data_IF_273719983104
#
_entry.id   IF_273719983104
#
_cell.length_a   1.000
_cell.length_b   1.000
_cell.length_c   1.000
_cell.angle_alpha   90.00
_cell.angle_beta   90.00
_cell.angle_gamma   90.00
#
_symmetry.space_group_name_H-M   'P 1'
#
loop_
_entity.id
_entity.type
_entity.pdbx_description
1 polymer ?
#
# COMPACT_ATOMS: atom_id res chain seq x y z
N UNK A 1 45.41 5.45 14.20
CA UNK A 1 45.08 7.00 14.37
C UNK A 1 44.02 6.70 14.35
N UNK A 2 42.76 6.65 15.31
CA UNK A 2 41.37 7.01 14.77
C UNK A 2 41.31 8.49 14.45
N UNK A 3 40.80 8.51 13.89
CA UNK A 3 40.60 9.64 13.17
C UNK A 3 38.96 10.36 14.56
N UNK A 4 39.61 11.80 14.38
CA UNK A 4 39.05 12.33 15.93
C UNK A 4 37.59 12.99 14.85
N UNK A 5 36.46 12.70 15.66
CA UNK A 5 35.27 13.63 15.37
C UNK A 5 34.56 14.37 14.83
N UNK A 6 35.63 15.47 15.13
CA UNK A 6 35.18 16.88 14.61
C UNK A 6 36.33 16.60 12.72
N UNK A 7 37.02 15.51 12.26
CA UNK A 7 37.36 15.49 11.07
C UNK A 7 36.18 15.23 10.25
N UNK A 8 35.32 13.86 11.02
CA UNK A 8 33.97 13.53 10.52
C UNK A 8 32.82 14.51 10.17
N UNK A 9 33.01 14.99 11.16
CA UNK A 9 31.90 16.58 10.86
C UNK A 9 32.27 17.60 9.77
N UNK A 10 33.25 17.51 9.46
CA UNK A 10 33.51 18.52 8.17
C UNK A 10 33.41 17.80 7.18
N UNK A 11 33.70 16.45 6.53
CA UNK A 11 33.64 15.96 5.67
C UNK A 11 32.03 16.05 5.04
N UNK A 12 30.95 15.65 6.17
CA UNK A 12 29.72 15.87 5.87
C UNK A 12 28.72 16.98 5.31
N UNK A 13 29.67 18.45 5.80
CA UNK A 13 29.48 19.83 5.78
C UNK A 13 29.37 20.07 3.68
N UNK A 14 30.42 18.86 3.02
CA UNK A 14 30.50 19.08 1.72
C UNK A 14 29.91 18.63 0.90
N UNK A 15 28.82 17.69 1.28
CA UNK A 15 27.65 17.06 0.54
C UNK A 15 26.74 18.24 0.29
N UNK A 16 26.61 19.11 -0.99
CA UNK A 16 25.62 19.67 -1.73
C UNK A 16 24.38 18.97 -1.53
N UNK A 17 23.76 19.18 -0.58
CA UNK A 17 21.85 18.56 -0.70
C UNK A 17 21.28 19.24 -1.40
N UNK A 18 21.75 20.51 -2.18
CA UNK A 18 20.62 20.97 -3.04
C UNK A 18 20.75 20.34 -4.47
N UNK A 19 21.99 19.08 -4.78
CA UNK A 19 21.23 17.97 -5.55
C UNK A 19 20.10 16.97 -5.71
N UNK A 20 20.01 16.79 -4.36
CA UNK A 20 18.79 15.89 -3.68
C UNK A 20 17.45 16.48 -3.87
N UNK A 21 17.53 17.95 -3.80
CA UNK A 21 16.56 18.59 -3.70
C UNK A 21 15.84 19.31 -5.01
N UNK A 22 16.89 19.52 -6.34
CA UNK A 22 16.74 19.75 -7.40
C UNK A 22 16.69 18.21 -8.32
N UNK A 23 16.71 17.25 -8.20
CA UNK A 23 16.03 15.85 -8.78
C UNK A 23 14.72 17.36 -9.32
N UNK A 24 14.67 16.95 -11.00
CA UNK A 24 13.79 16.97 -11.70
C UNK A 24 12.13 16.49 -11.02
N UNK A 25 11.02 17.12 -10.81
CA UNK A 25 9.78 16.31 -10.11
C UNK A 25 9.56 14.87 -11.02
N UNK A 26 9.27 13.76 -10.38
CA UNK A 26 9.27 12.66 -11.03
C UNK A 26 8.14 13.07 -12.42
N UNK A 27 9.33 12.15 -13.03
CA UNK A 27 8.45 12.08 -14.48
C UNK A 27 7.32 11.35 -14.45
N UNK A 28 6.08 12.12 -14.84
CA UNK A 28 4.86 11.84 -15.00
C UNK A 28 4.81 10.54 -15.91
N UNK A 29 5.00 9.16 -15.93
CA UNK A 29 4.94 8.28 -16.84
C UNK A 29 3.41 8.05 -16.81
N UNK A 30 2.73 7.96 -18.55
CA UNK A 30 1.42 7.40 -18.20
C UNK A 30 1.06 6.93 -17.76
N UNK A 31 0.14 6.39 -17.07
CA UNK A 31 -0.91 5.08 -16.74
C UNK A 31 -0.60 3.69 -17.59
N UNK A 32 -0.23 3.12 -16.90
CA UNK A 32 -0.12 1.89 -17.53
C UNK A 32 -1.46 1.35 -18.15
N UNK A 33 -2.50 1.47 -17.41
CA UNK A 33 -3.71 0.98 -17.86
C UNK A 33 -4.69 1.49 -18.19
N UNK A 34 -5.60 0.49 -18.99
CA UNK A 34 -6.18 1.61 -20.25
C UNK A 34 -7.48 2.63 -19.05
N UNK A 35 -7.92 3.47 -20.24
CA UNK A 35 -8.92 4.17 -19.07
C UNK A 35 -9.95 3.80 -19.65
N UNK A 36 -10.42 2.57 -19.12
CA UNK A 36 -11.60 1.66 -18.63
C UNK A 36 -12.21 1.88 -18.10
N UNK A 37 -13.64 1.73 -17.81
CA UNK A 37 -14.98 1.82 -16.57
C UNK A 37 -13.97 1.61 -15.41
N UNK A 38 -13.58 0.28 -14.92
CA UNK A 38 -12.99 -0.24 -14.20
C UNK A 38 -11.54 0.86 -13.55
N UNK A 39 -10.41 1.52 -14.37
CA UNK A 39 -9.92 2.59 -13.93
C UNK A 39 -10.40 3.59 -13.09
N UNK A 40 -12.03 4.19 -14.32
CA UNK A 40 -12.50 5.17 -13.03
C UNK A 40 -13.04 4.52 -11.94
N UNK A 41 -13.75 3.58 -12.00
CA UNK A 41 -14.00 3.29 -10.28
C UNK A 41 -12.84 3.42 -9.13
N UNK A 42 -12.02 2.83 -9.80
CA UNK A 42 -10.39 2.64 -9.00
C UNK A 42 -10.31 4.04 -8.76
N UNK A 43 -9.86 4.61 -9.35
CA UNK A 43 -9.96 6.26 -9.32
C UNK A 43 -10.58 6.89 -8.45
N UNK A 44 -12.35 6.54 -8.29
CA UNK A 44 -13.05 7.05 -7.15
C UNK A 44 -13.05 6.34 -5.58
N UNK A 45 -12.65 5.46 -5.97
CA UNK A 45 -12.12 4.44 -4.95
C UNK A 45 -11.04 5.47 -4.17
N UNK A 46 -9.76 5.20 -4.65
CA UNK A 46 -8.98 5.88 -4.47
C UNK A 46 -8.71 6.94 -3.60
N UNK A 47 -10.18 8.03 -4.27
CA UNK A 47 -9.67 9.15 -3.87
C UNK A 47 -10.86 9.39 -2.42
N UNK A 48 -12.01 8.21 -2.39
CA UNK A 48 -12.33 8.24 -1.02
C UNK A 48 -11.72 7.84 -0.05
N UNK A 49 -11.02 6.64 -0.19
CA UNK A 49 -9.78 5.97 0.82
C UNK A 49 -9.29 7.12 1.29
N UNK A 50 -8.23 8.52 0.27
CA UNK A 50 -7.57 9.25 0.75
C UNK A 50 -8.36 10.50 1.51
N UNK A 51 -9.54 10.58 1.14
CA UNK A 51 -10.55 12.10 1.82
C UNK A 51 -10.70 11.04 3.06
N UNK A 52 -11.49 10.20 3.41
CA UNK A 52 -11.40 9.63 4.26
C UNK A 52 -10.59 9.32 5.82
N UNK A 53 -9.72 8.37 5.32
CA UNK A 53 -8.47 8.17 6.07
C UNK A 53 -7.78 9.61 6.47
N UNK A 54 -7.84 10.38 5.83
CA UNK A 54 -6.50 11.62 5.83
C UNK A 54 -5.18 11.54 5.84
N UNK A 55 -4.87 10.31 5.47
CA UNK A 55 -3.79 9.93 5.23
C UNK A 55 -2.90 9.56 3.74
N UNK A 56 -1.76 10.35 3.80
CA UNK A 56 -1.00 10.73 2.77
C UNK A 56 0.67 10.47 2.41
N UNK A 57 0.88 9.80 3.91
CA UNK A 57 2.26 9.48 3.81
C UNK A 57 2.56 8.11 4.85
N UNK A 58 3.87 7.80 4.78
CA UNK A 58 3.69 6.39 5.21
C UNK A 58 3.88 5.20 4.38
N UNK A 59 3.30 3.96 5.26
CA UNK A 59 2.90 2.66 4.71
C UNK A 59 1.47 2.70 4.50
N UNK A 60 0.88 2.00 3.06
CA UNK A 60 -0.35 1.87 2.96
C UNK A 60 0.14 0.14 2.32
N UNK A 61 -0.40 -0.31 2.68
CA UNK A 61 -1.21 -2.27 2.83
C UNK A 61 -2.17 -2.22 1.85
N UNK A 62 -1.75 -3.14 0.84
CA UNK A 62 -3.09 -3.52 -0.17
C UNK A 62 -2.96 -4.97 -0.21
N UNK A 63 -4.26 -5.76 0.42
CA UNK A 63 -4.54 -6.72 0.31
C UNK A 63 -4.84 -7.08 -0.86
N UNK A 64 -4.40 -8.68 -1.68
CA UNK A 64 -4.83 -8.92 -3.35
C UNK A 64 -4.63 -7.30 -4.38
N UNK A 65 -3.95 -7.86 -5.29
CA UNK A 65 -3.54 -7.24 -6.48
C UNK A 65 -4.30 -6.28 -6.60
N UNK A 66 -5.52 -6.57 -7.71
CA UNK A 66 -6.46 -6.23 -8.29
C UNK A 66 -6.09 -5.79 -9.86
N UNK A 67 -5.01 -6.87 -10.19
CA UNK A 67 -4.07 -6.05 -11.31
C UNK A 67 -3.47 -4.58 -10.73
N UNK A 68 -2.88 -4.38 -9.62
CA UNK A 68 -1.92 -3.02 -9.67
C UNK A 68 -2.98 -1.47 -9.47
N UNK A 69 -4.05 -1.74 -9.91
CA UNK A 69 -4.51 -0.26 -10.57
C UNK A 69 -4.65 1.05 -9.09
N UNK A 70 -4.91 -0.27 -7.90
CA UNK A 70 -5.50 0.95 -6.69
C UNK A 70 -4.08 1.47 -6.43
N UNK A 71 -3.18 0.13 -6.51
CA UNK A 71 -1.44 0.63 -5.69
C UNK A 71 -1.12 1.75 -6.58
N UNK A 72 -1.16 1.89 -7.74
CA UNK A 72 -1.15 3.15 -8.86
C UNK A 72 -1.37 4.30 -8.75
N UNK A 73 -3.01 4.25 -8.29
CA UNK A 73 -3.23 5.18 -7.88
C UNK A 73 -3.19 6.03 -6.38
N UNK A 74 -3.23 5.36 -5.35
CA UNK A 74 -2.40 5.69 -3.97
C UNK A 74 -0.88 6.03 -4.04
N UNK A 75 0.20 5.32 -4.81
CA UNK A 75 1.35 5.91 -5.09
C UNK A 75 1.57 6.83 -6.07
N UNK A 76 0.57 7.49 -6.71
CA UNK A 76 0.51 8.87 -7.21
C UNK A 76 0.17 9.63 -7.09
N UNK A 77 -0.63 9.68 -6.05
CA UNK A 77 -1.52 10.92 -5.38
C UNK A 77 -1.29 11.01 -4.48
N UNK A 78 -0.21 10.25 -3.48
CA UNK A 78 0.25 10.37 -2.39
C UNK A 78 2.00 10.33 -1.85
N UNK A 79 2.60 10.49 -0.84
CA UNK A 79 3.58 10.25 -0.57
C UNK A 79 4.21 8.79 0.19
N UNK A 80 2.73 8.10 0.17
CA UNK A 80 2.83 6.80 0.55
C UNK A 80 3.87 5.68 0.17
N UNK A 81 4.78 4.88 0.63
CA UNK A 81 5.28 3.93 0.15
C UNK A 81 4.03 2.71 0.31
N UNK A 82 3.78 2.25 -1.22
CA UNK A 82 2.90 1.12 -1.53
C UNK A 82 3.00 -0.28 -1.46
N UNK A 83 2.68 -1.32 -0.08
CA UNK A 83 3.19 -2.55 -0.17
C UNK A 83 1.61 -3.17 -0.59
N UNK A 84 1.99 -4.08 -2.12
CA UNK A 84 0.94 -5.01 -2.28
C UNK A 84 1.15 -6.37 -1.73
N UNK A 85 0.40 -7.41 -1.07
CA UNK A 85 0.39 -8.25 -1.03
C UNK A 85 -0.86 -9.79 -2.26
N UNK A 86 -0.21 -10.49 -2.52
CA UNK A 86 -0.72 -11.22 -3.68
C UNK A 86 -0.41 -12.45 -3.61
N UNK A 87 -0.96 -13.83 -3.21
CA UNK A 87 -1.01 -14.85 -2.52
C UNK A 87 -0.67 -15.72 -4.50
N UNK A 88 -1.01 -14.97 -5.60
CA UNK A 88 -1.32 -15.74 -6.65
C UNK A 88 -0.30 -15.21 -7.39
N UNK A 89 0.90 -16.22 -7.44
CA UNK A 89 2.17 -15.98 -8.54
C UNK A 89 2.56 -15.12 -9.52
N UNK A 90 1.00 -15.54 -10.42
CA UNK A 90 1.11 -14.86 -11.86
C UNK A 90 0.39 -13.46 -11.56
N UNK A 91 -0.77 -13.30 -10.66
CA UNK A 91 -1.22 -11.93 -10.54
C UNK A 91 -0.42 -10.82 -9.68
N UNK A 92 0.52 -11.56 -9.03
CA UNK A 92 2.15 -10.77 -8.72
C UNK A 92 2.95 -10.43 -9.41
N UNK A 93 3.18 -11.38 -10.70
CA UNK A 93 4.01 -10.98 -11.49
C UNK A 93 3.24 -9.86 -12.64
N UNK A 94 2.21 -10.23 -12.74
CA UNK A 94 1.72 -9.35 -13.59
C UNK A 94 1.53 -8.10 -13.24
N UNK A 95 1.51 -7.58 -11.93
CA UNK A 95 1.23 -6.59 -10.82
C UNK A 95 2.52 -5.91 -11.26
N UNK A 96 3.89 -6.73 -10.88
CA UNK A 96 5.28 -5.79 -10.51
C UNK A 96 5.39 -5.07 -11.60
N UNK A 97 5.13 -6.35 -13.37
CA UNK A 97 5.41 -5.52 -14.49
C UNK A 97 4.51 -4.46 -14.91
N UNK A 98 3.34 -4.60 -14.06
CA UNK A 98 2.10 -2.97 -14.40
C UNK A 98 2.85 -1.87 -13.83
N UNK A 99 2.88 -2.04 -12.76
CA UNK A 99 3.89 -0.92 -11.73
C UNK A 99 5.14 -0.50 -12.03
N UNK A 100 6.84 -1.63 -12.51
CA UNK A 100 7.30 -0.87 -13.55
C UNK A 100 7.27 -0.68 -14.89
N UNK A 101 6.18 -0.97 -15.47
CA UNK A 101 5.89 -0.22 -16.68
C UNK A 101 5.69 1.57 -15.92
N UNK A 102 4.81 1.89 -14.72
CA UNK A 102 4.43 3.22 -14.63
C UNK A 102 5.74 3.68 -14.05
N UNK A 103 7.04 3.17 -13.77
CA UNK A 103 7.83 3.62 -12.71
C UNK A 103 7.98 3.52 -11.42
N UNK A 104 7.01 2.89 -10.58
CA UNK A 104 7.09 2.79 -9.42
C UNK A 104 7.27 1.96 -8.82
N UNK A 105 7.33 0.87 -9.59
CA UNK A 105 7.98 -0.40 -8.74
C UNK A 105 9.71 -0.01 -8.37
N UNK A 106 9.69 -0.96 -6.92
CA UNK A 106 10.89 -0.52 -6.39
C UNK A 106 11.27 0.84 -5.79
N UNK A 107 10.66 1.96 -6.38
CA UNK A 107 10.61 3.25 -5.87
C UNK A 107 9.45 3.40 -4.49
N UNK A 108 8.27 3.22 -5.22
CA UNK A 108 6.95 4.03 -4.33
C UNK A 108 5.82 2.92 -4.04
N UNK A 109 6.49 1.53 -4.69
CA UNK A 109 5.54 0.44 -4.52
C UNK A 109 6.11 -1.11 -4.78
N UNK A 110 6.11 -1.75 -3.77
CA UNK A 110 6.48 -3.40 -4.44
C UNK A 110 5.26 -4.33 -4.02
N UNK A 111 5.21 -5.43 -4.60
CA UNK A 111 4.39 -6.71 -4.24
C UNK A 111 5.52 -8.03 -3.81
N UNK A 112 4.97 -8.54 -2.87
CA UNK A 112 5.20 -9.41 -2.20
C UNK A 112 4.05 -10.50 -1.85
N UNK A 113 4.93 -11.55 -2.77
CA UNK A 113 3.91 -13.12 -2.93
C UNK A 113 4.08 -13.56 -1.35
N UNK A 114 2.72 -13.48 -1.18
CA UNK A 114 2.97 -14.32 0.55
C UNK A 114 1.37 -14.52 1.03
N UNK A 115 0.88 -15.39 1.76
CA UNK A 115 -0.07 -15.62 2.48
C UNK A 115 -0.83 -14.22 3.25
N UNK A 116 -2.51 -14.06 2.83
CA UNK A 116 -2.69 -13.02 3.65
C UNK A 116 -2.93 -13.46 5.21
N UNK A 117 -2.90 -14.69 5.57
CA UNK A 117 -3.09 -14.99 6.89
C UNK A 117 -1.89 -15.07 7.66
N UNK A 118 -0.54 -15.11 6.88
CA UNK A 118 0.92 -15.07 7.61
C UNK A 118 1.26 -13.63 6.93
N UNK A 119 1.06 -12.54 6.91
CA UNK A 119 2.18 -11.68 6.32
C UNK A 119 3.41 -11.16 7.45
N UNK A 120 4.47 -11.24 6.30
CA UNK A 120 5.76 -10.85 6.80
C UNK A 120 5.88 -9.40 7.64
N UNK A 121 5.31 -9.38 8.20
CA UNK A 121 5.77 -7.47 8.56
C UNK A 121 5.95 -7.58 10.36
N UNK A 122 6.61 -6.82 10.79
CA UNK A 122 6.62 -6.36 11.91
C UNK A 122 5.06 -5.72 12.35
N UNK A 123 4.78 -6.03 13.93
CA UNK A 123 3.81 -4.84 14.33
C UNK A 123 3.35 -3.82 13.85
N UNK A 124 2.76 -3.05 13.98
CA UNK A 124 2.54 -1.57 13.59
C UNK A 124 3.26 -1.11 12.32
N UNK A 125 3.48 -1.81 11.67
CA UNK A 125 3.95 -1.89 10.37
C UNK A 125 3.12 -0.96 9.35
N UNK A 126 1.79 -0.50 9.48
CA UNK A 126 0.56 0.22 8.14
C UNK A 126 -0.01 0.97 9.10
N UNK A 127 -0.15 2.47 8.06
CA UNK A 127 -0.79 3.81 8.14
C UNK A 127 -2.06 3.34 7.87
N UNK A 128 -1.73 2.84 6.77
CA UNK A 128 -3.42 2.65 5.89
C UNK A 128 -3.26 1.22 5.83
N UNK A 129 -4.43 0.24 5.45
CA UNK A 129 -4.71 -1.12 5.42
C UNK A 129 -6.44 -0.79 4.12
N UNK A 130 -6.06 -1.36 3.30
CA UNK A 130 -7.52 -1.68 2.08
C UNK A 130 -7.21 -2.94 1.12
N UNK A 131 -7.96 -3.91 1.24
CA UNK A 131 -7.83 -4.96 0.28
C UNK A 131 -8.59 -4.93 -1.67
N UNK A 132 -7.51 -4.44 -2.24
CA UNK A 132 -7.58 -4.98 -3.77
C UNK A 132 -8.89 -5.86 -4.13
N UNK A 133 -8.53 -7.20 -3.70
CA UNK A 133 -9.65 -8.30 -4.15
C UNK A 133 -11.15 -7.66 -3.65
N UNK A 134 -10.77 -7.91 -2.29
CA UNK A 134 -12.58 -6.67 -1.92
C UNK A 134 -12.66 -5.68 -2.78
N UNK A 135 -12.55 -5.16 -2.59
CA UNK A 135 -12.58 -4.10 -3.66
C UNK A 135 -13.50 -4.29 -5.39
N UNK A 136 -12.72 -5.12 -5.88
CA UNK A 136 -12.89 -5.78 -7.52
C UNK A 136 -13.37 -7.04 -7.44
N UNK A 137 -13.76 -8.16 -6.67
CA UNK A 137 -13.96 -9.33 -6.66
C UNK A 137 -15.35 -9.54 -5.51
N UNK A 138 -15.03 -8.46 -4.41
CA UNK A 138 -15.74 -9.00 -3.48
C UNK A 138 -15.38 -9.80 -2.64
N UNK A 139 -14.35 -10.50 -2.22
CA UNK A 139 -13.44 -11.59 -1.38
C UNK A 139 -13.41 -10.48 -0.58
N UNK A 140 -12.93 -11.30 1.27
CA UNK A 140 -12.55 -10.77 1.97
C UNK A 140 -10.81 -11.08 2.02
N UNK A 141 -9.89 -10.23 2.43
CA UNK A 141 -8.70 -11.14 2.22
C UNK A 141 -8.12 -12.20 3.14
N UNK A 142 -8.17 -13.20 3.18
CA UNK A 142 -7.64 -13.92 4.25
C UNK A 142 -8.67 -15.04 4.98
N UNK A 143 -8.73 -15.76 5.83
CA UNK A 143 -9.55 -15.94 6.96
C UNK A 143 -10.25 -15.13 7.93
N UNK A 144 -9.81 -14.56 8.83
CA UNK A 144 -9.98 -13.15 9.56
C UNK A 144 -8.90 -12.52 9.81
N UNK A 145 -9.53 -10.86 10.48
CA UNK A 145 -8.75 -9.53 10.69
C UNK A 145 -7.44 -10.04 11.48
N UNK A 146 -7.49 -11.03 12.30
CA UNK A 146 -6.15 -10.79 13.33
C UNK A 146 -4.45 -9.95 12.95
N UNK A 147 -4.12 -10.69 11.50
CA UNK A 147 -3.15 -10.22 10.82
C UNK A 147 -3.41 -8.51 10.33
N UNK A 148 -4.41 -8.26 10.25
CA UNK A 148 -4.48 -6.99 10.28
C UNK A 148 -4.40 -5.98 11.50
N UNK A 149 -4.64 -6.72 12.33
CA UNK A 149 -4.75 -5.92 13.48
C UNK A 149 -3.06 -5.99 14.16
N UNK A 150 -2.68 -6.95 14.31
CA UNK A 150 -1.08 -7.25 14.19
C UNK A 150 -0.25 -5.81 13.65
N UNK A 151 -0.41 -5.69 12.41
CA UNK A 151 0.57 -4.34 11.37
C UNK A 151 -0.08 -3.40 11.40
N UNK A 152 -1.46 -3.14 11.50
CA UNK A 152 -1.87 -1.71 11.56
C UNK A 152 -1.12 -1.09 12.86
N UNK A 153 -0.76 0.43 12.77
CA UNK A 153 -0.10 1.11 13.32
C UNK A 153 -1.43 1.05 14.60
N UNK A 154 -1.08 1.14 15.81
CA UNK A 154 -1.70 1.85 16.68
C UNK A 154 -1.98 3.52 16.84
N UNK A 155 -2.83 4.15 16.95
CA UNK A 155 -2.88 5.92 17.22
C UNK A 155 -2.84 6.44 15.74
N UNK A 156 -4.00 6.34 15.20
CA UNK A 156 -3.63 6.64 14.11
C UNK A 156 -3.82 5.88 12.52
N UNK A 157 -3.47 4.67 12.71
CA UNK A 157 -3.50 3.45 11.19
C UNK A 157 -5.20 3.08 11.06
N UNK A 158 -5.05 3.37 9.61
CA UNK A 158 -6.72 2.85 9.30
C UNK A 158 -6.91 1.69 8.18
N UNK A 159 -7.96 1.00 8.48
CA UNK A 159 -8.59 0.14 7.77
C UNK A 159 -9.48 0.42 6.71
N UNK A 160 -9.41 0.59 5.42
CA UNK A 160 -10.86 0.96 4.92
C UNK A 160 -10.86 -0.29 3.89
N UNK A 161 -11.96 -0.81 3.60
CA UNK A 161 -12.30 -2.34 3.04
C UNK A 161 -13.66 -1.26 2.16
N UNK A 162 -13.46 -1.67 1.22
CA UNK A 162 -15.05 -1.38 0.43
C UNK A 162 -14.98 -2.02 -0.85
N UNK A 163 -15.99 -2.48 -1.65
CA UNK A 163 -16.65 -2.82 -2.83
C UNK A 163 -17.30 -1.94 -3.86
N UNK A 164 -16.81 -1.90 -5.01
CA UNK A 164 -17.27 -1.13 -5.98
C UNK A 164 -18.87 -1.22 -6.44
N UNK A 165 -19.07 -2.22 -6.42
CA UNK A 165 -20.91 -1.85 -6.17
C UNK A 165 -21.66 -1.54 -5.18
N UNK A 166 -21.10 -1.44 -3.90
CA UNK A 166 -21.59 -0.93 -2.90
C UNK A 166 -22.35 -1.91 -2.32
N UNK A 167 -22.35 -3.67 -2.95
CA UNK A 167 -22.89 -4.63 -2.16
C UNK A 167 -21.89 -5.57 -0.87
N UNK A 168 -21.71 -4.72 -0.23
CA UNK A 168 -20.89 -5.55 0.88
C UNK A 168 -21.90 -5.82 1.85
N UNK A 169 -21.84 -7.06 2.40
CA UNK A 169 -21.96 -7.73 3.20
C UNK A 169 -21.56 -7.39 4.53
N UNK A 170 -22.42 -6.05 5.39
CA UNK A 170 -22.24 -5.89 6.65
C UNK A 170 -21.73 -7.04 7.60
N UNK A 171 -22.46 -7.80 7.84
CA UNK A 171 -22.29 -9.03 9.04
C UNK A 171 -21.41 -9.84 8.49
N UNK A 172 -20.80 -10.37 7.79
CA UNK A 172 -19.76 -10.85 6.90
C UNK A 172 -18.47 -10.43 7.48
N UNK A 173 -18.37 -8.57 6.97
CA UNK A 173 -16.81 -8.36 7.44
C UNK A 173 -17.21 -7.85 8.90
N UNK A 174 -17.77 -8.07 9.83
CA UNK A 174 -18.11 -7.87 11.07
C UNK A 174 -17.90 -9.38 11.66
N UNK A 175 -18.12 -10.13 11.06
CA UNK A 175 -17.65 -11.29 11.49
C UNK A 175 -16.35 -12.05 11.42
N UNK A 176 -15.52 -11.45 10.46
CA UNK A 176 -14.38 -11.63 9.91
C UNK A 176 -13.66 -10.68 11.29
N UNK A 177 -13.95 -9.55 11.39
CA UNK A 177 -13.31 -8.76 12.24
C UNK A 177 -13.29 -9.13 13.95
N UNK A 178 -14.19 -9.95 14.17
CA UNK A 178 -14.73 -10.60 15.51
C UNK A 178 -13.64 -12.28 15.40
N UNK A 179 -13.78 -13.01 14.57
CA UNK A 179 -12.91 -13.80 14.60
C UNK A 179 -11.33 -13.59 14.55
N UNK A 180 -10.62 -12.58 14.23
CA UNK A 180 -9.82 -12.33 14.23
C UNK A 180 -9.21 -11.47 15.34
N UNK A 181 -10.33 -10.56 16.29
CA UNK A 181 -10.38 -10.34 17.64
C UNK A 181 -9.97 -11.45 18.59
N UNK A 182 -10.61 -12.89 18.25
CA UNK A 182 -10.81 -13.47 19.03
C UNK A 182 -9.16 -14.49 19.12
N UNK A 183 -8.46 -14.24 18.47
CA UNK A 183 -7.24 -15.07 18.02
C UNK A 183 -6.49 -13.90 18.50
N UNK A 184 -5.94 -12.61 18.82
CA UNK A 184 -5.23 -11.62 19.81
C UNK A 184 -4.99 -11.83 20.83
N UNK A 185 -6.27 -12.17 21.18
CA UNK A 185 -6.41 -12.39 23.56
C UNK A 185 -5.62 -13.89 23.48
#
# INVERSE_FOLDING_TARGET
>A
RKPNRSEFASQWHKFDTSFYYSLPGKPVRPSPFPDDKQMKLVQSAAQHILEQSCINQGYALILGSAGGRLAYELASQTEMQVVVVEPDETKAKATRKALARAGLYGTRASVHQCDMDDLPYGAYFANLITSGSLLTEGNLPGQDASQLMHVLRPAGGVVMLGHMSGKLNKQSIQDWFKKGEAQCT
#
